data_IF_394865810063
#
_entry.id   IF_394865810063
#
_cell.length_a   1.000
_cell.length_b   1.000
_cell.length_c   1.000
_cell.angle_alpha   90.00
_cell.angle_beta   90.00
_cell.angle_gamma   90.00
#
_symmetry.space_group_name_H-M   'P 1'
#
loop_
_entity.id
_entity.type
_entity.pdbx_description
1 polymer ?
#
# COMPACT_ATOMS: atom_id res chain seq x y z
N UNK A 1 0.77 -9.31 -19.18
CA UNK A 1 0.39 -8.48 -17.66
C UNK A 1 1.29 -7.75 -17.40
N UNK A 2 1.72 -6.38 -18.36
CA UNK A 2 2.27 -5.37 -16.98
C UNK A 2 1.72 -4.82 -15.67
N UNK A 3 3.17 -4.78 -14.84
CA UNK A 3 2.50 -4.45 -13.44
C UNK A 3 3.29 -3.18 -12.93
N UNK A 4 2.50 -1.80 -12.96
CA UNK A 4 3.60 -0.33 -12.56
C UNK A 4 3.33 -0.81 -10.93
N UNK A 5 4.45 -0.97 -10.45
CA UNK A 5 4.87 -0.56 -9.01
C UNK A 5 5.66 1.35 -8.86
N UNK A 6 4.62 1.15 -8.02
CA UNK A 6 5.17 2.85 -7.48
C UNK A 6 5.57 3.09 -5.99
N UNK A 7 6.93 3.98 -5.84
CA UNK A 7 7.19 4.04 -4.62
C UNK A 7 7.38 5.79 -4.50
N UNK A 8 6.90 6.14 -3.04
CA UNK A 8 7.19 7.23 -3.14
C UNK A 8 8.43 7.42 -1.99
N UNK A 9 9.33 8.14 -2.26
CA UNK A 9 10.14 8.76 -1.69
C UNK A 9 10.88 9.88 -1.17
N UNK A 10 10.96 10.48 0.34
CA UNK A 10 11.68 11.35 0.82
C UNK A 10 12.56 11.42 1.97
N UNK A 11 13.44 11.31 1.70
CA UNK A 11 14.49 11.03 2.91
C UNK A 11 14.92 9.76 3.13
N UNK A 12 14.78 8.91 2.26
CA UNK A 12 14.70 7.40 2.66
C UNK A 12 16.23 6.66 2.39
N UNK A 13 17.07 6.79 2.42
CA UNK A 13 18.32 6.89 2.51
C UNK A 13 18.67 5.21 3.41
N UNK A 14 17.95 5.51 4.67
CA UNK A 14 18.26 4.33 5.57
C UNK A 14 17.44 2.68 5.21
N UNK A 15 16.39 3.12 4.56
CA UNK A 15 15.47 1.88 4.48
C UNK A 15 15.04 1.42 3.01
N UNK A 16 15.26 2.24 2.32
CA UNK A 16 15.36 1.99 0.91
C UNK A 16 16.41 0.92 -0.30
N UNK A 17 17.49 0.75 0.64
CA UNK A 17 17.82 0.02 -0.34
C UNK A 17 17.16 -1.42 -0.27
N UNK A 18 16.81 -1.54 0.77
CA UNK A 18 16.24 -3.38 0.87
C UNK A 18 14.67 -3.38 0.46
N UNK A 19 13.99 -2.19 -0.24
CA UNK A 19 12.97 -1.88 -0.99
C UNK A 19 13.30 -2.42 -2.23
N UNK A 20 14.43 -1.68 -2.79
CA UNK A 20 15.11 -1.80 -4.20
C UNK A 20 15.47 -3.30 -4.50
N UNK A 21 15.93 -3.68 -3.59
CA UNK A 21 16.78 -5.51 -3.30
C UNK A 21 15.23 -6.40 -3.57
N UNK A 22 14.24 -6.22 -3.16
CA UNK A 22 13.23 -7.24 -2.77
C UNK A 22 12.68 -6.79 -4.33
N UNK A 23 12.43 -5.68 -4.84
CA UNK A 23 11.92 -5.34 -6.39
C UNK A 23 12.75 -6.17 -7.85
N UNK A 24 14.04 -5.49 -7.26
CA UNK A 24 15.32 -5.93 -8.41
C UNK A 24 15.07 -7.83 -8.41
N UNK A 25 14.90 -8.50 -7.38
CA UNK A 25 14.91 -9.95 -7.15
C UNK A 25 13.68 -10.52 -7.50
N UNK A 26 12.65 -9.62 -7.95
CA UNK A 26 11.26 -10.34 -8.47
C UNK A 26 11.41 -11.35 -10.11
N UNK A 27 11.03 -12.39 -9.87
CA UNK A 27 10.49 -13.30 -11.11
C UNK A 27 9.71 -12.72 -12.17
N UNK A 28 8.31 -11.98 -11.81
CA UNK A 28 8.01 -11.59 -13.21
C UNK A 28 8.52 -10.49 -14.20
N UNK A 29 8.36 -10.85 -15.40
CA UNK A 29 9.44 -10.45 -16.29
C UNK A 29 9.05 -8.68 -16.67
N UNK A 30 7.48 -8.52 -16.47
CA UNK A 30 7.48 -7.18 -17.09
C UNK A 30 6.84 -6.23 -16.30
N UNK A 31 7.55 -5.66 -15.49
CA UNK A 31 7.38 -4.67 -13.69
C UNK A 31 7.88 -3.19 -14.62
N UNK A 32 7.01 -2.17 -14.78
CA UNK A 32 7.28 -1.09 -14.53
C UNK A 32 7.40 -0.61 -12.90
N UNK A 33 8.71 0.38 -12.89
CA UNK A 33 9.20 0.63 -11.94
C UNK A 33 9.05 2.15 -11.99
N UNK A 34 8.24 2.90 -11.00
CA UNK A 34 8.09 4.41 -10.55
C UNK A 34 8.63 4.41 -9.83
N UNK A 35 9.72 5.34 -9.49
CA UNK A 35 10.04 6.37 -8.13
C UNK A 35 9.42 7.60 -8.37
N UNK A 36 8.70 8.02 -7.07
CA UNK A 36 8.44 9.55 -7.16
C UNK A 36 8.85 10.09 -5.64
N UNK A 37 9.87 10.87 -5.75
CA UNK A 37 11.01 11.63 -4.40
C UNK A 37 10.13 13.37 -4.62
N UNK A 38 9.84 13.32 -3.21
CA UNK A 38 9.72 14.90 -3.14
C UNK A 38 10.68 15.05 -2.92
N UNK A 39 11.55 15.70 -3.73
CA UNK A 39 13.19 16.41 -3.61
C UNK A 39 14.15 16.16 -2.15
N UNK A 40 14.35 15.00 -2.41
CA UNK A 40 15.31 14.32 -0.90
C UNK A 40 16.55 15.08 -1.37
N UNK A 41 16.90 15.08 -0.42
CA UNK A 41 18.55 15.98 0.34
C UNK A 41 19.72 15.18 0.95
N UNK A 42 19.11 14.22 0.83
CA UNK A 42 20.06 12.83 1.07
C UNK A 42 20.17 11.77 0.05
N UNK A 43 20.67 10.89 0.36
CA UNK A 43 20.95 9.65 -0.59
C UNK A 43 20.66 9.03 -1.44
N UNK A 44 19.07 9.25 -1.15
CA UNK A 44 18.05 8.63 -1.41
C UNK A 44 18.06 8.64 -3.33
N UNK A 45 17.99 9.44 -4.03
CA UNK A 45 18.58 9.14 -5.41
C UNK A 45 19.51 8.79 -5.97
N UNK A 46 20.68 8.69 -5.50
CA UNK A 46 21.86 8.07 -5.47
C UNK A 46 21.59 6.65 -5.40
N UNK A 47 20.78 6.09 -4.22
CA UNK A 47 20.73 4.54 -4.19
C UNK A 47 19.75 4.28 -5.16
N UNK A 48 18.70 4.69 -5.99
CA UNK A 48 17.59 4.40 -6.64
C UNK A 48 18.77 3.83 -7.81
N UNK A 49 19.72 4.99 -8.08
CA UNK A 49 20.45 4.82 -9.40
C UNK A 49 21.21 3.77 -9.26
N UNK A 50 21.52 3.76 -8.27
CA UNK A 50 23.29 2.72 -8.42
C UNK A 50 22.51 1.19 -8.03
N UNK A 51 21.31 1.10 -7.43
CA UNK A 51 21.10 -0.48 -6.63
C UNK A 51 19.83 -0.73 -7.54
N UNK A 52 19.05 -0.50 -7.90
CA UNK A 52 17.77 -1.26 -9.04
C UNK A 52 18.10 -0.85 -10.78
N UNK A 53 18.39 -2.12 -11.11
CA UNK A 53 17.94 -1.74 -12.80
C UNK A 53 16.90 -1.93 -13.48
N UNK A 54 16.13 -1.70 -12.89
CA UNK A 54 14.49 -2.08 -13.06
C UNK A 54 13.67 -0.68 -13.01
N UNK A 55 14.19 0.11 -12.50
CA UNK A 55 13.56 1.47 -12.56
C UNK A 55 13.15 2.29 -13.65
N UNK A 56 12.25 1.96 -14.24
CA UNK A 56 11.51 2.68 -15.18
C UNK A 56 11.57 4.36 -15.28
N UNK A 57 11.24 4.79 -14.71
CA UNK A 57 10.77 6.35 -14.38
C UNK A 57 11.11 6.69 -12.79
N UNK A 58 12.21 8.20 -12.93
CA UNK A 58 12.20 8.75 -11.63
C UNK A 58 11.21 9.99 -11.39
N UNK A 59 10.58 10.39 -10.73
CA UNK A 59 10.22 11.83 -11.02
C UNK A 59 10.71 12.30 -9.69
N UNK A 60 11.25 13.71 -10.24
CA UNK A 60 11.76 14.14 -8.25
C UNK A 60 11.73 15.87 -8.33
N UNK A 61 10.60 16.22 -7.62
CA UNK A 61 9.97 17.39 -7.48
C UNK A 61 9.39 17.10 -6.12
N UNK A 62 9.08 18.59 -5.33
CA UNK A 62 8.13 18.53 -4.39
C UNK A 62 7.14 18.02 -4.69
N UNK A 63 6.48 17.52 -3.31
CA UNK A 63 5.06 17.34 -3.49
C UNK A 63 4.31 17.42 -1.59
N UNK A 64 3.00 17.69 -1.93
CA UNK A 64 2.32 17.49 -1.11
C UNK A 64 1.91 16.59 0.25
N UNK A 65 2.96 15.69 -0.01
CA UNK A 65 2.98 14.60 0.97
C UNK A 65 2.98 13.25 0.21
N UNK A 66 2.58 12.58 1.07
CA UNK A 66 2.93 10.75 0.62
C UNK A 66 1.93 10.56 -0.75
N UNK A 67 0.47 11.38 -0.34
CA UNK A 67 -0.41 11.05 -1.73
C UNK A 67 -0.02 11.23 -2.67
N UNK A 68 0.04 12.84 -2.45
CA UNK A 68 0.44 13.99 -4.10
C UNK A 68 1.18 12.91 -4.87
N UNK A 69 2.73 12.30 -4.31
CA UNK A 69 3.58 11.76 -4.41
C UNK A 69 2.86 10.11 -5.39
N UNK A 70 2.22 9.59 -4.90
CA UNK A 70 1.41 8.46 -5.77
C UNK A 70 0.82 9.09 -6.40
N UNK A 71 0.11 10.16 -6.22
CA UNK A 71 -0.96 10.32 -7.55
C UNK A 71 0.07 10.58 -8.58
N UNK A 72 1.04 11.19 -8.64
CA UNK A 72 1.87 11.56 -9.70
C UNK A 72 2.21 10.17 -10.50
N UNK A 73 2.49 9.47 -9.57
CA UNK A 73 3.51 7.91 -9.83
C UNK A 73 1.99 7.06 -10.56
N UNK A 74 0.50 7.38 -9.87
CA UNK A 74 -0.15 6.88 -11.20
C UNK A 74 -0.72 7.32 -12.23
N UNK A 75 -0.47 8.55 -12.48
CA UNK A 75 -0.56 9.05 -13.55
C UNK A 75 0.71 9.06 -14.57
N UNK A 76 2.01 8.93 -14.05
CA UNK A 76 2.66 7.94 -14.80
C UNK A 76 2.59 6.88 -15.20
N UNK A 77 2.07 5.97 -15.02
CA UNK A 77 1.93 4.49 -14.82
C UNK A 77 1.44 4.19 -16.04
N UNK A 78 1.65 3.15 -16.71
CA UNK A 78 1.06 2.68 -18.20
C UNK A 78 0.82 1.25 -18.51
N UNK A 79 1.35 0.49 -17.07
CA UNK A 79 0.89 -0.80 -17.01
C UNK A 79 -0.70 -1.25 -16.06
N UNK A 80 -0.89 -2.38 -17.21
CA UNK A 80 -2.41 -3.10 -16.85
C UNK A 80 -2.98 -2.87 -15.65
N UNK A 81 -1.86 -3.06 -14.57
CA UNK A 81 -2.44 -2.58 -13.15
C UNK A 81 -1.22 -1.93 -12.08
N UNK A 82 -1.66 -1.23 -11.45
CA UNK A 82 -0.69 -0.47 -10.28
C UNK A 82 -1.00 -1.44 -9.50
N UNK A 83 0.29 -1.36 -8.35
CA UNK A 83 0.37 -1.69 -6.92
C UNK A 83 1.72 -0.66 -5.97
N UNK A 84 1.63 -0.62 -5.03
CA UNK A 84 2.42 0.17 -4.14
C UNK A 84 3.31 -0.40 -3.27
N UNK A 85 4.71 0.04 -3.40
CA UNK A 85 5.89 -0.44 -2.10
C UNK A 85 6.20 0.86 -1.63
N UNK A 86 5.86 0.80 -0.48
CA UNK A 86 6.17 2.23 0.03
C UNK A 86 8.14 2.01 0.47
N UNK A 87 9.21 3.49 0.63
CA UNK A 87 10.24 3.53 0.76
C UNK A 87 10.80 2.74 2.01
N UNK A 88 10.42 1.81 3.01
CA UNK A 88 10.47 1.22 3.95
C UNK A 88 9.95 -0.09 4.12
N UNK A 89 9.50 -0.60 3.34
CA UNK A 89 8.81 -1.75 2.70
C UNK A 89 9.12 -2.87 1.67
N UNK A 90 9.12 -3.92 1.76
CA UNK A 90 9.50 -5.41 1.11
C UNK A 90 8.65 -5.77 0.74
N UNK A 91 8.67 -6.60 -0.61
CA UNK A 91 8.15 -7.61 -1.15
C UNK A 91 8.44 -8.48 -0.21
N UNK A 92 7.63 -9.53 0.25
CA UNK A 92 7.70 -10.37 0.79
C UNK A 92 8.71 -12.09 0.88
N UNK A 93 8.75 -12.40 -0.98
CA UNK A 93 9.09 -13.32 -1.57
C UNK A 93 9.31 -12.74 -3.09
N UNK A 94 10.50 -13.39 -3.74
CA UNK A 94 10.80 -13.04 -4.78
C UNK A 94 9.76 -13.85 -6.17
N UNK A 95 8.54 -14.32 -5.83
CA UNK A 95 7.40 -14.45 -6.72
C UNK A 95 6.00 -13.62 -6.48
N UNK A 96 6.53 -12.66 -5.36
CA UNK A 96 5.42 -11.81 -4.99
C UNK A 96 4.28 -11.39 -6.45
N UNK A 97 5.51 -10.38 -7.15
CA UNK A 97 4.40 -10.18 -8.60
C UNK A 97 3.81 -10.98 -9.50
N UNK A 98 4.81 -12.06 -9.73
CA UNK A 98 4.09 -13.33 -10.65
C UNK A 98 3.23 -13.83 -10.08
N UNK A 99 3.12 -14.30 -9.06
CA UNK A 99 1.51 -14.46 -7.95
C UNK A 99 0.75 -13.72 -8.11
N UNK A 100 0.89 -11.82 -8.22
CA UNK A 100 -0.32 -11.13 -8.29
C UNK A 100 -0.90 -11.57 -9.44
N UNK A 101 -0.42 -11.50 -10.87
CA UNK A 101 -0.27 -11.31 -12.42
C UNK A 101 -1.38 -12.76 -12.50
N UNK A 102 -0.72 -13.59 -11.83
CA UNK A 102 -1.63 -15.12 -11.69
C UNK A 102 -3.53 -15.09 -11.49
N UNK A 103 -2.91 -14.55 -9.95
CA UNK A 103 -4.29 -13.66 -9.43
C UNK A 103 -5.53 -13.08 -10.99
N UNK A 104 -4.91 -12.21 -11.17
CA UNK A 104 -5.05 -11.12 -12.30
C UNK A 104 -5.84 -11.95 -13.38
N UNK A 105 -5.19 -12.89 -14.03
CA UNK A 105 -5.48 -13.95 -14.78
C UNK A 105 -6.68 -14.67 -14.93
N UNK A 106 -6.32 -15.33 -13.66
CA UNK A 106 -7.30 -16.28 -13.65
C UNK A 106 -8.60 -15.99 -12.59
N UNK A 107 -8.91 -14.87 -12.21
CA UNK A 107 -10.13 -14.52 -11.80
C UNK A 107 -10.68 -13.36 -12.96
N UNK A 108 -9.86 -12.63 -13.69
CA UNK A 108 -10.50 -11.55 -14.19
C UNK A 108 -10.92 -10.55 -13.19
N UNK A 109 -10.42 -10.54 -12.41
CA UNK A 109 -11.11 -9.56 -11.42
C UNK A 109 -10.81 -7.69 -11.36
N UNK A 110 -10.75 -6.95 -10.76
CA UNK A 110 -10.66 -5.85 -11.05
C UNK A 110 -9.36 -5.33 -10.12
N UNK A 111 -9.37 -6.40 -8.68
CA UNK A 111 -7.99 -5.86 -7.71
C UNK A 111 -7.96 -6.94 -6.84
N UNK A 112 -6.85 -7.46 -6.90
CA UNK A 112 -5.90 -8.01 -5.79
C UNK A 112 -5.26 -7.73 -4.58
N UNK A 113 -5.27 -8.50 -3.32
CA UNK A 113 -5.02 -8.21 -2.31
C UNK A 113 -4.51 -9.56 -1.48
N UNK A 114 -3.40 -9.16 -0.53
CA UNK A 114 -3.18 -10.06 0.18
C UNK A 114 -3.11 -9.79 1.45
N UNK A 115 -2.12 -10.98 2.64
CA UNK A 115 -1.73 -10.96 4.11
C UNK A 115 -0.39 -9.77 3.95
N UNK A 116 -0.35 -9.41 4.97
CA UNK A 116 1.05 -8.22 5.36
C UNK A 116 1.57 -8.58 6.78
N UNK A 117 2.95 -8.56 6.46
CA UNK A 117 3.51 -9.10 7.88
C UNK A 117 4.36 -8.00 8.59
N UNK A 118 4.11 -7.34 9.67
CA UNK A 118 4.93 -6.56 10.30
C UNK A 118 6.08 -6.56 10.91
N UNK A 119 7.59 -6.30 10.60
CA UNK A 119 8.62 -6.70 10.82
C UNK A 119 9.52 -5.44 11.71
N UNK A 120 10.79 -6.02 12.81
CA UNK A 120 11.55 -5.25 13.12
C UNK A 120 12.02 -4.36 12.59
N UNK A 121 12.31 -2.92 12.71
CA UNK A 121 12.84 -2.23 12.16
C UNK A 121 13.86 -2.23 11.23
N UNK A 122 15.53 -2.62 12.49
CA UNK A 122 16.38 -3.15 11.62
C UNK A 122 16.66 -4.21 12.25
N UNK A 123 15.29 -5.42 11.66
CA UNK A 123 15.62 -6.95 11.72
C UNK A 123 14.62 -7.12 10.79
N UNK A 124 14.44 -7.25 9.80
CA UNK A 124 13.64 -7.64 8.48
C UNK A 124 12.80 -9.60 8.24
N UNK A 125 14.03 -10.11 8.85
CA UNK A 125 13.58 -11.69 9.06
C UNK A 125 13.01 -11.43 10.98
N UNK A 126 13.00 -10.67 11.78
CA UNK A 126 12.17 -10.88 12.72
C UNK A 126 10.64 -10.41 12.67
N UNK A 127 9.71 -11.35 12.77
CA UNK A 127 7.91 -10.80 12.57
C UNK A 127 7.60 -10.53 13.63
N UNK A 128 7.16 -9.02 14.04
CA UNK A 128 6.07 -9.01 15.17
C UNK A 128 4.96 -9.03 14.82
N UNK A 129 4.15 -9.17 14.31
CA UNK A 129 2.45 -9.55 13.76
C UNK A 129 2.49 -9.57 12.47
N UNK A 130 1.47 -10.77 12.52
CA UNK A 130 0.71 -11.22 10.96
C UNK A 130 -0.79 -10.00 10.73
N UNK A 131 -0.57 -9.73 9.87
CA UNK A 131 -2.09 -9.03 9.39
C UNK A 131 -2.85 -10.08 8.32
N UNK A 132 -3.47 -10.93 8.13
CA UNK A 132 -4.40 -11.88 7.81
C UNK A 132 -5.42 -11.16 7.61
N UNK A 133 -5.53 -10.79 5.87
CA UNK A 133 -6.44 -10.06 5.40
C UNK A 133 -7.70 -10.82 5.28
N UNK A 134 -7.55 -12.16 5.41
CA UNK A 134 -9.10 -12.81 4.94
C UNK A 134 -9.42 -12.65 3.75
N UNK A 135 -10.86 -13.05 3.29
CA UNK A 135 -11.83 -13.02 2.41
C UNK A 135 -12.60 -12.04 2.76
N UNK A 136 -12.79 -11.00 1.28
CA UNK A 136 -13.65 -9.70 1.47
C UNK A 136 -15.13 -9.76 2.09
N UNK A 137 -15.66 -9.19 2.77
CA UNK A 137 -17.02 -8.80 3.32
C UNK A 137 -17.49 -7.32 3.47
N UNK A 138 -18.40 -6.88 2.80
CA UNK A 138 -18.89 -5.40 2.58
C UNK A 138 -19.39 -4.92 4.27
N UNK A 139 -19.95 -6.17 4.58
CA UNK A 139 -20.35 -5.98 6.21
C UNK A 139 -18.86 -5.85 7.15
N UNK A 140 -18.20 -6.60 6.90
CA UNK A 140 -16.50 -6.29 7.54
C UNK A 140 -16.02 -4.98 7.26
N UNK A 141 -16.18 -4.64 6.01
CA UNK A 141 -15.73 -3.28 5.54
C UNK A 141 -16.78 -1.86 6.46
N UNK A 142 -17.63 -2.24 6.15
CA UNK A 142 -18.67 -1.23 6.83
C UNK A 142 -18.29 -1.16 8.56
N UNK A 143 -18.06 -2.27 9.29
CA UNK A 143 -17.77 -2.23 10.74
C UNK A 143 -16.08 -1.93 10.43
N UNK A 144 -15.28 -1.18 9.62
CA UNK A 144 -13.92 -0.78 9.72
C UNK A 144 -12.53 -1.60 9.02
N UNK A 145 -12.88 -2.48 8.77
CA UNK A 145 -11.51 -3.77 8.27
C UNK A 145 -11.97 -3.38 6.70
N UNK A 146 -10.14 -3.23 6.63
CA UNK A 146 -10.03 -2.49 5.67
C UNK A 146 -8.53 -4.22 5.10
N UNK A 147 -8.17 -3.78 3.88
CA UNK A 147 -6.97 -5.28 2.97
C UNK A 147 -5.99 -3.96 3.84
N UNK A 148 -4.78 -4.57 4.06
CA UNK A 148 -3.27 -4.11 4.19
C UNK A 148 -3.17 -3.07 2.92
N UNK A 149 -2.98 -1.46 2.66
CA UNK A 149 -3.17 -0.95 1.59
C UNK A 149 -1.72 -1.47 0.94
N UNK A 150 -0.61 -1.56 1.18
CA UNK A 150 0.55 -1.93 0.93
C UNK A 150 0.63 -3.23 0.06
N UNK A 151 -0.77 -4.22 0.29
CA UNK A 151 -0.62 -5.55 -0.46
C UNK A 151 -2.04 -5.34 -1.53
N UNK A 152 -2.41 -4.28 -1.72
CA UNK A 152 -3.49 -3.84 -2.70
C UNK A 152 -3.62 -3.36 -4.24
N UNK A 153 -3.77 -4.19 -5.07
CA UNK A 153 -3.12 -4.12 -6.52
C UNK A 153 -4.75 -3.93 -7.48
N UNK A 154 -4.57 -2.75 -8.03
CA UNK A 154 -5.63 -2.90 -8.72
C UNK A 154 -5.21 -2.59 -10.62
N UNK A 155 -6.42 -2.43 -11.39
CA UNK A 155 -6.57 -2.29 -12.58
C UNK A 155 -6.09 -0.57 -12.77
N UNK A 156 -5.29 -0.42 -13.76
CA UNK A 156 -5.02 0.94 -13.50
C UNK A 156 -6.18 1.84 -14.28
N UNK A 157 -7.40 1.03 -15.29
CA UNK A 157 -8.20 2.15 -15.64
C UNK A 157 -8.93 1.95 -14.27
N UNK A 158 -9.64 0.88 -12.71
CA UNK A 158 -10.20 1.86 -12.19
C UNK A 158 -9.51 3.06 -11.22
N UNK A 159 -8.14 3.24 -11.50
CA UNK A 159 -8.08 4.76 -11.08
C UNK A 159 -8.21 5.90 -12.06
N UNK A 160 -8.39 5.79 -13.37
CA UNK A 160 -8.64 6.50 -14.24
C UNK A 160 -10.49 6.94 -13.78
N UNK A 161 -11.25 5.71 -14.11
CA UNK A 161 -13.01 5.61 -13.84
C UNK A 161 -13.25 6.11 -12.05
N UNK A 162 -12.47 5.78 -11.26
CA UNK A 162 -12.66 6.03 -9.55
C UNK A 162 -12.35 7.16 -8.60
N UNK A 163 -10.86 7.72 -9.67
CA UNK A 163 -10.81 8.48 -9.06
C UNK A 163 -9.09 8.26 -8.22
N UNK A 164 -7.94 9.04 -7.98
CA UNK A 164 -6.58 8.42 -7.04
C UNK A 164 -6.90 8.84 -5.50
N UNK A 165 -5.51 8.70 -4.99
CA UNK A 165 -5.92 9.78 -3.61
C UNK A 165 -6.71 10.74 -3.43
N UNK A 166 -7.26 11.34 -2.64
CA UNK A 166 -7.60 12.41 -2.12
C UNK A 166 -6.84 13.24 -1.27
N UNK A 167 -6.81 14.32 -1.96
CA UNK A 167 -5.64 15.14 -0.90
C UNK A 167 -6.16 15.79 0.24
N UNK A 168 -7.28 15.87 0.53
CA UNK A 168 -8.14 16.20 2.16
C UNK A 168 -7.68 15.64 3.34
N UNK A 169 -7.22 14.30 3.23
CA UNK A 169 -6.43 13.46 3.88
C UNK A 169 -5.02 13.41 4.00
N UNK A 170 -4.56 13.62 5.26
CA UNK A 170 -2.87 13.20 5.30
C UNK A 170 -2.01 11.72 5.35
N UNK A 171 -3.17 10.96 6.52
CA UNK A 171 -2.92 9.68 6.38
C UNK A 171 -3.84 8.97 6.49
N UNK A 172 -5.31 8.77 6.17
CA UNK A 172 -6.27 8.26 5.98
C UNK A 172 -6.90 8.33 4.35
N UNK A 173 -5.77 8.72 3.64
CA UNK A 173 -6.66 8.83 1.94
C UNK A 173 -6.39 7.24 1.46
N UNK A 174 -5.54 6.25 1.63
CA UNK A 174 -5.38 5.23 1.66
C UNK A 174 -6.56 4.26 2.02
N UNK A 175 -7.28 4.78 3.27
CA UNK A 175 -8.33 3.80 3.38
C UNK A 175 -9.53 4.71 2.97
N UNK A 176 -10.20 5.78 2.60
CA UNK A 176 -10.60 6.80 2.04
C UNK A 176 -10.87 6.03 0.59
N UNK A 177 -9.78 5.40 -0.03
CA UNK A 177 -9.81 5.16 -1.58
C UNK A 177 -10.75 3.67 -1.45
N UNK A 178 -9.99 2.75 -0.41
CA UNK A 178 -10.60 1.28 -0.66
C UNK A 178 -11.98 1.57 -0.11
N UNK A 179 -12.56 2.24 0.44
CA UNK A 179 -14.02 2.22 0.90
C UNK A 179 -14.80 2.88 -0.73
N UNK A 180 -14.11 3.89 -1.30
CA UNK A 180 -15.16 4.06 -2.33
C UNK A 180 -15.13 3.38 -3.68
N UNK A 181 -13.47 2.61 -4.21
CA UNK A 181 -13.75 1.27 -4.89
C UNK A 181 -14.40 0.02 -4.36
N UNK A 182 -14.57 -0.03 -3.28
CA UNK A 182 -14.81 -1.69 -3.21
C UNK A 182 -15.94 -1.22 -1.99
N UNK A 183 -16.79 -0.33 -1.42
CA UNK A 183 -18.19 -0.56 -1.08
C UNK A 183 -18.78 0.78 -2.40
N UNK A 184 -18.70 1.97 -2.74
CA UNK A 184 -19.58 2.38 -3.80
C UNK A 184 -19.16 1.63 -4.68
N UNK A 185 -18.16 1.61 -5.26
CA UNK A 185 -18.01 1.73 -6.62
C UNK A 185 -18.16 -0.59 -7.30
N UNK A 186 -17.94 -1.31 -6.17
CA UNK A 186 -18.24 -2.44 -5.86
C UNK A 186 -17.32 -3.44 -7.15
N UNK A 187 -16.24 -2.59 -7.49
CA UNK A 187 -15.36 -3.61 -7.86
C UNK A 187 -15.00 -4.64 -7.56
N UNK A 188 -14.66 -5.76 -8.63
CA UNK A 188 -14.64 -6.96 -8.28
C UNK A 188 -13.25 -7.55 -7.72
N UNK A 189 -13.13 -8.17 -6.61
CA UNK A 189 -12.13 -8.31 -6.03
C UNK A 189 -11.47 -9.90 -5.74
N UNK A 190 -10.18 -9.49 -5.91
CA UNK A 190 -9.50 -11.56 -5.34
C UNK A 190 -9.02 -11.48 -4.14
N UNK A 191 -8.94 -12.31 -3.20
CA UNK A 191 -8.48 -12.42 -2.01
C UNK A 191 -6.70 -13.54 -2.20
N UNK A 192 -5.61 -13.21 -2.35
CA UNK A 192 -4.52 -13.87 -2.78
C UNK A 192 -4.25 -14.41 -1.09
N UNK A 193 -4.13 -15.40 -0.97
CA UNK A 193 -3.93 -15.94 0.80
C UNK A 193 -2.48 -16.31 1.01
N UNK A 194 -1.37 -14.89 1.06
CA UNK A 194 -0.36 -15.00 0.68
C UNK A 194 0.16 -13.77 1.76
N UNK A 195 1.34 -13.79 2.66
CA UNK A 195 1.80 -12.58 2.51
C UNK A 195 2.87 -11.72 1.13
N UNK A 196 2.49 -11.01 1.23
CA UNK A 196 2.55 -10.03 0.17
C UNK A 196 3.62 -8.99 0.30
N UNK A 197 3.40 -8.25 1.36
CA UNK A 197 3.98 -7.49 1.62
C UNK A 197 5.15 -7.52 2.98
N UNK A 198 6.32 -7.47 3.85
CA UNK A 198 6.80 -7.17 4.94
C UNK A 198 7.12 -5.71 5.46
N UNK A 199 6.15 -5.09 6.36
CA UNK A 199 6.54 -3.61 6.42
C UNK A 199 7.05 -3.10 7.72
N UNK A 200 8.01 -2.26 7.73
CA UNK A 200 8.77 -1.52 8.95
C UNK A 200 7.49 -1.52 10.02
N UNK A 201 8.03 -1.78 10.86
CA UNK A 201 7.59 -1.12 12.32
C UNK A 201 7.99 0.55 12.76
N UNK A 202 7.49 1.37 13.12
CA UNK A 202 7.39 2.83 12.82
C UNK A 202 7.61 3.56 11.83
N UNK A 203 6.39 3.50 11.17
CA UNK A 203 6.23 4.09 9.97
C UNK A 203 5.19 5.94 10.72
N UNK A 204 5.48 6.77 9.67
CA UNK A 204 4.69 7.72 9.98
C UNK A 204 3.13 7.90 10.90
N UNK A 205 2.35 7.05 10.36
CA UNK A 205 1.23 7.03 11.10
C UNK A 205 1.45 6.60 12.30
N UNK A 206 2.74 6.02 12.92
CA UNK A 206 2.47 5.19 14.61
C UNK A 206 3.59 6.02 15.46
N UNK A 207 3.88 7.08 14.92
CA UNK A 207 5.61 7.63 15.01
C UNK A 207 5.02 8.46 16.55
N UNK A 208 4.58 9.03 16.82
CA UNK A 208 3.49 9.52 17.83
C UNK A 208 2.07 9.13 18.64
N UNK A 209 1.65 9.53 19.93
CA UNK A 209 0.28 10.01 20.46
C UNK A 209 -0.23 10.80 19.41
N UNK A 210 0.44 11.98 18.81
CA UNK A 210 -0.43 12.92 18.37
C UNK A 210 -0.72 12.43 16.86
N UNK A 211 0.14 12.10 15.94
CA UNK A 211 -0.21 11.34 14.78
C UNK A 211 -1.25 9.94 14.63
N UNK A 212 -1.28 9.24 16.24
CA UNK A 212 -2.18 8.41 16.26
C UNK A 212 -3.77 8.85 16.19
N UNK A 213 -4.15 10.12 17.41
CA UNK A 213 -4.98 11.00 17.25
C UNK A 213 -5.58 11.80 15.86
N UNK A 214 -4.23 12.23 15.29
CA UNK A 214 -4.92 12.59 13.90
C UNK A 214 -5.37 11.78 12.99
N UNK A 215 -5.01 10.57 13.26
CA UNK A 215 -5.52 9.57 12.09
C UNK A 215 -6.94 8.93 12.81
N UNK A 216 -7.22 9.09 13.89
CA UNK A 216 -8.50 8.34 14.46
C UNK A 216 -9.50 9.92 13.68
N UNK A 217 -8.83 10.84 13.85
CA UNK A 217 -9.97 11.92 13.20
C UNK A 217 -9.97 11.72 11.95
N UNK A 218 -8.83 11.76 11.25
CA UNK A 218 -9.32 11.08 9.29
C UNK A 218 -10.09 10.23 9.46
N UNK A 219 -9.82 9.04 10.06
CA UNK A 219 -10.86 7.65 10.08
C UNK A 219 -12.30 7.98 10.09
N UNK A 220 -12.49 9.10 11.16
CA UNK A 220 -13.79 9.29 11.24
C UNK A 220 -14.60 10.50 10.11
N UNK A 221 -13.67 11.17 10.04
CA UNK A 221 -14.05 11.89 8.92
C UNK A 221 -14.30 10.80 7.29
N UNK A 222 -13.67 10.10 7.12
CA UNK A 222 -13.32 9.05 5.89
C UNK A 222 -14.59 8.33 6.44
N UNK A 223 -15.02 7.84 7.37
CA UNK A 223 -16.18 6.49 7.71
C UNK A 223 -17.71 7.30 7.56
N UNK A 224 -17.16 8.89 8.14
CA UNK A 224 -18.54 9.64 7.50
C UNK A 224 -19.17 10.08 6.33
N UNK A 225 -17.74 10.58 5.36
CA UNK A 225 -18.15 10.77 4.29
C UNK A 225 -18.41 9.75 3.51
N UNK A 226 -18.25 8.20 4.16
CA UNK A 226 -18.42 7.01 3.40
C UNK A 226 -19.82 6.48 3.54
N UNK A 227 -20.51 7.15 4.65
CA UNK A 227 -21.95 7.14 5.03
C UNK A 227 -21.54 5.25 5.94
N UNK A 228 -20.44 5.21 7.06
CA UNK A 228 -20.46 4.26 7.54
C UNK A 228 -21.06 4.97 9.32
N UNK A 229 -21.15 3.87 10.02
CA UNK A 229 -21.69 3.93 11.49
C UNK A 229 -20.14 4.33 12.10
N UNK A 230 -19.82 5.77 12.17
CA UNK A 230 -17.93 5.03 12.30
C UNK A 230 -18.58 4.77 14.00
N UNK A 231 -19.34 5.48 15.27
CA UNK A 231 -18.46 4.82 16.67
C UNK A 231 -19.00 3.38 16.66
N UNK A 232 -19.45 2.51 15.71
CA UNK A 232 -19.34 1.35 15.56
C UNK A 232 -18.26 0.44 14.83
N UNK A 233 -18.16 1.00 13.94
CA UNK A 233 -16.79 0.91 13.14
C UNK A 233 -15.45 0.89 13.67
N UNK A 234 -15.15 2.13 14.00
CA UNK A 234 -14.07 3.01 14.88
C UNK A 234 -13.47 2.24 15.98
N UNK A 235 -14.70 1.04 16.83
CA UNK A 235 -14.43 0.24 17.68
C UNK A 235 -14.20 -1.45 17.71
N UNK A 236 -14.79 -1.55 16.48
CA UNK A 236 -14.38 -2.95 15.50
C UNK A 236 -12.91 -2.65 15.08
N UNK A 237 -12.95 -1.64 14.34
CA UNK A 237 -11.43 -1.07 13.59
C UNK A 237 -10.43 -1.85 14.71
N UNK A 238 -10.62 -1.38 16.04
CA UNK A 238 -9.12 -1.19 17.02
C UNK A 238 -9.48 -2.47 17.81
N UNK A 239 -10.82 -3.10 18.20
CA UNK A 239 -10.71 -4.29 18.93
C UNK A 239 -10.43 -6.08 17.86
N UNK A 240 -10.40 -5.51 16.78
CA UNK A 240 -10.09 -6.74 15.65
C UNK A 240 -8.75 -6.66 15.32
N UNK A 241 -8.01 -6.08 15.76
CA UNK A 241 -6.72 -6.26 15.67
C UNK A 241 -5.65 -6.53 16.91
N UNK A 242 -6.69 -6.98 18.04
CA UNK A 242 -6.30 -7.41 19.50
C UNK A 242 -5.69 -8.73 18.92
N UNK A 243 -6.30 -9.78 18.68
CA UNK A 243 -5.89 -10.98 17.80
C UNK A 243 -4.39 -11.00 17.40
N UNK A 244 -4.47 -10.49 16.57
CA UNK A 244 -3.04 -10.04 15.51
C UNK A 244 -2.19 -10.41 16.74
N UNK A 245 -1.85 -10.02 17.84
CA UNK A 245 -0.70 -9.63 18.54
C UNK A 245 -0.40 -10.89 19.55
N UNK A 246 -1.54 -11.75 19.44
CA UNK A 246 -1.57 -12.97 20.07
C UNK A 246 -1.07 -14.29 19.43
N UNK A 247 -1.45 -14.07 18.22
CA UNK A 247 -1.04 -15.43 17.17
C UNK A 247 0.91 -14.85 16.61
N UNK A 248 2.08 -15.69 17.81
CA UNK A 248 3.19 -15.27 17.06
C UNK A 248 3.76 -16.57 16.08
#
# INVERSE_FOLDING_TARGET
MRISIITATYNSEKTLLDTLLSLEKQTHPDIEYIVVDGASKDNTIKLIKSNCTRVSKIICEPDNGIYDALNKGIQAASGDVIGFLHSDDLLAYDDVIADIAKAFERSGCDAVYGDLEYVAQNDTTKRIRLWKSGAFSRLKMKLGWMPPHPSFYMKRDCYGQFGCFSLDYRISADYDSLLRYMLKQRISITYLPKVLVKMRVGGISNRSVSSMVNKSIEDIRVMKHNGIIWPIALAYKNLSKLPQFIKK
#
